data_IF_469899771013
#
_entry.id   IF_469899771013
#
_cell.length_a   1.000
_cell.length_b   1.000
_cell.length_c   1.000
_cell.angle_alpha   90.00
_cell.angle_beta   90.00
_cell.angle_gamma   90.00
#
_symmetry.space_group_name_H-M   'P 1'
#
loop_
_entity.id
_entity.type
_entity.pdbx_description
1 polymer ?
#
# COMPACT_ATOMS: atom_id res chain seq x y z
N UNK A 1 -8.03 1.50 -8.09
CA UNK A 1 -8.30 1.39 -6.39
C UNK A 1 -9.48 0.50 -6.21
N UNK A 2 -10.47 0.54 -6.96
CA UNK A 2 -11.67 0.06 -6.70
C UNK A 2 -11.62 -2.05 -7.14
N UNK A 3 -10.62 -1.98 -7.96
CA UNK A 3 -10.56 -3.72 -7.99
C UNK A 3 -9.21 -3.99 -7.38
N UNK A 4 -8.45 -3.03 -6.46
CA UNK A 4 -7.51 -4.50 -5.48
C UNK A 4 -7.70 -4.73 -4.55
N UNK A 5 -7.90 -5.38 -4.17
CA UNK A 5 -7.84 -6.78 -3.16
C UNK A 5 -6.82 -6.85 -1.92
N UNK A 6 -7.01 -7.40 -0.74
CA UNK A 6 -6.18 -7.39 0.28
C UNK A 6 -5.07 -8.76 -0.22
N UNK A 7 -3.71 -7.79 0.35
CA UNK A 7 -2.75 -8.52 -0.42
C UNK A 7 -1.91 -8.34 -1.79
N UNK A 8 -2.96 -7.25 -1.99
CA UNK A 8 -2.18 -6.62 -3.52
C UNK A 8 -0.79 -5.22 -2.94
N UNK A 9 0.08 -5.41 -3.71
CA UNK A 9 1.03 -4.43 -3.64
C UNK A 9 0.95 -3.72 -4.22
N UNK A 10 0.30 -2.32 -3.56
CA UNK A 10 0.37 -0.84 -4.46
C UNK A 10 2.18 -0.24 -4.27
N UNK A 11 2.40 0.20 -5.51
CA UNK A 11 3.54 0.88 -5.97
C UNK A 11 3.37 2.16 -5.76
N UNK A 12 4.38 2.89 -5.25
CA UNK A 12 4.15 4.55 -5.47
C UNK A 12 5.83 4.80 -5.68
N UNK A 13 5.96 5.85 -6.02
CA UNK A 13 7.57 6.55 -6.06
C UNK A 13 8.32 6.42 -5.17
N UNK A 14 8.99 5.43 -5.47
CA UNK A 14 9.84 5.76 -4.35
C UNK A 14 9.49 4.77 -2.74
N UNK A 15 8.27 4.10 -3.16
CA UNK A 15 7.48 3.38 -2.09
C UNK A 15 6.98 2.61 -2.29
N UNK A 16 6.76 1.45 -1.43
CA UNK A 16 5.54 0.29 -1.81
C UNK A 16 4.85 0.02 -0.28
N UNK A 17 3.91 -0.36 -0.76
CA UNK A 17 2.99 -0.63 0.32
C UNK A 17 2.10 -2.01 0.16
N UNK A 18 1.41 -2.56 1.02
CA UNK A 18 0.00 -4.13 0.79
C UNK A 18 -1.11 -3.11 1.49
N UNK A 19 -1.75 -3.76 0.25
CA UNK A 19 -3.22 -3.34 0.78
C UNK A 19 -3.97 -3.88 1.63
N UNK A 20 -4.51 -3.13 2.37
CA UNK A 20 -5.34 -3.78 3.40
C UNK A 20 -6.90 -4.85 2.91
N UNK A 21 -7.13 -3.78 2.28
CA UNK A 21 -8.88 -4.33 1.41
C UNK A 21 -9.92 -3.33 2.08
N UNK A 22 -9.32 -2.37 2.94
CA UNK A 22 -9.99 -1.27 3.39
C UNK A 22 -9.85 0.39 3.13
N UNK A 23 -8.68 0.60 1.74
CA UNK A 23 -8.75 1.25 1.55
C UNK A 23 -7.54 2.17 1.63
N UNK A 24 -7.19 1.47 2.77
CA UNK A 24 -5.55 1.69 3.35
C UNK A 24 -4.46 0.26 3.13
N UNK A 25 -3.01 0.81 2.98
CA UNK A 25 -2.02 0.35 2.93
C UNK A 25 -1.45 0.06 4.31
N UNK A 26 -0.63 -0.97 3.96
CA UNK A 26 0.52 -1.18 5.45
C UNK A 26 1.66 -0.93 5.01
N UNK A 27 2.47 -0.25 5.83
CA UNK A 27 3.78 -0.06 5.14
C UNK A 27 5.06 -0.10 6.30
N UNK A 28 5.98 -0.37 6.20
CA UNK A 28 6.84 -0.11 6.85
C UNK A 28 8.02 0.80 6.40
N UNK A 29 7.68 2.42 6.76
CA UNK A 29 7.89 3.61 5.96
C UNK A 29 9.91 3.83 7.36
N UNK A 30 9.24 3.26 8.40
CA UNK A 30 10.76 3.69 9.10
C UNK A 30 10.59 2.65 10.00
N UNK A 31 12.14 2.62 10.36
CA UNK A 31 12.21 1.69 11.57
C UNK A 31 11.94 1.80 12.86
N UNK A 32 12.18 2.98 13.22
CA UNK A 32 11.41 3.72 14.59
C UNK A 32 9.79 3.08 14.84
N UNK A 33 9.29 3.61 13.71
CA UNK A 33 7.78 3.47 14.22
C UNK A 33 7.21 2.11 13.78
N UNK A 34 7.73 1.23 12.92
CA UNK A 34 7.20 -0.43 12.64
C UNK A 34 6.23 -0.09 11.64
N UNK A 35 5.54 -0.71 11.48
CA UNK A 35 4.41 -1.26 10.47
C UNK A 35 3.58 0.01 10.57
N UNK A 36 3.19 0.61 9.87
CA UNK A 36 2.07 1.75 10.09
C UNK A 36 1.11 1.91 8.67
N UNK A 37 -0.38 1.98 9.17
CA UNK A 37 -1.12 1.82 8.12
C UNK A 37 -1.68 3.48 7.74
N UNK A 38 -1.77 3.67 6.63
CA UNK A 38 -1.75 4.86 5.65
C UNK A 38 -2.71 4.39 4.79
N UNK A 39 -3.39 5.85 4.21
CA UNK A 39 -4.52 6.18 3.29
C UNK A 39 -4.15 5.65 2.00
N UNK A 40 -4.77 4.45 1.38
CA UNK A 40 -4.35 3.87 -0.34
C UNK A 40 -3.86 5.53 -1.02
N UNK A 41 -4.41 6.12 -1.18
CA UNK A 41 -4.27 7.41 -2.01
C UNK A 41 -3.52 8.86 -1.18
N UNK A 42 -2.84 8.33 -0.19
CA UNK A 42 -2.10 9.61 0.38
C UNK A 42 -0.73 9.75 -0.49
N UNK A 43 -1.03 9.40 -1.70
CA UNK A 43 0.42 9.75 -2.89
C UNK A 43 -0.34 8.99 -4.00
N UNK A 44 0.46 9.19 -5.22
CA UNK A 44 -0.10 9.20 -6.54
C UNK A 44 0.65 7.45 -6.63
N UNK A 45 -0.45 6.54 -7.30
CA UNK A 45 -0.40 5.39 -7.42
C UNK A 45 0.36 5.05 -8.60
N UNK A 46 1.48 4.64 -8.25
CA UNK A 46 1.90 4.68 -10.13
C UNK A 46 2.10 3.02 -10.83
N UNK A 47 1.69 1.90 -10.03
CA UNK A 47 1.01 0.47 -10.34
C UNK A 47 0.52 -0.44 -8.77
N UNK A 48 -0.06 -1.16 -9.29
CA UNK A 48 -0.83 -2.14 -8.24
C UNK A 48 -0.26 -3.60 -8.71
N UNK A 49 0.60 -4.63 -8.26
CA UNK A 49 0.71 -5.71 -8.32
C UNK A 49 0.00 -7.00 -6.79
N UNK A 50 -0.28 -7.41 -8.05
CA UNK A 50 -1.03 -8.84 -7.53
C UNK A 50 -0.52 -10.21 -7.39
N UNK A 51 -0.26 -10.59 -6.26
CA UNK A 51 1.12 -11.68 -5.92
C UNK A 51 -0.06 -13.13 -6.08
N UNK A 52 -0.81 -13.30 -6.03
CA UNK A 52 -1.88 -14.46 -6.17
C UNK A 52 -2.10 -14.73 -7.44
#
# INVERSE_FOLDING_TARGET
>A
TSEMQAGDIVCYNGHVGIYTGNGTIVNALNKKSGITYTDVNYAKIVAVRRVL
#
